data_IF_855713325000
#
_entry.id   IF_855713325000
#
_cell.length_a   1.000
_cell.length_b   1.000
_cell.length_c   1.000
_cell.angle_alpha   90.00
_cell.angle_beta   90.00
_cell.angle_gamma   90.00
#
_symmetry.space_group_name_H-M   'P 1'
#
loop_
_entity.id
_entity.type
_entity.pdbx_description
1 polymer ?
#
# COMPACT_ATOMS: atom_id res chain seq x y z
N UNK A 1 -6.74 10.09 -13.02
CA UNK A 1 -7.85 10.26 -12.22
C UNK A 1 -8.79 11.42 -11.97
N UNK A 2 -9.92 11.23 -12.27
CA UNK A 2 -10.61 12.36 -11.48
C UNK A 2 -11.30 12.87 -10.24
N UNK A 3 -11.83 13.85 -9.99
CA UNK A 3 -12.37 13.96 -8.19
C UNK A 3 -13.05 12.79 -7.94
N UNK A 4 -14.06 12.37 -8.65
CA UNK A 4 -15.18 11.02 -8.57
C UNK A 4 -14.36 10.00 -8.42
N UNK A 5 -13.47 9.54 -9.49
CA UNK A 5 -13.07 8.81 -9.57
C UNK A 5 -11.67 8.18 -8.09
N UNK A 6 -11.15 9.39 -7.49
CA UNK A 6 -10.25 9.69 -6.45
C UNK A 6 -11.28 9.49 -4.95
N UNK A 7 -12.13 9.92 -5.09
CA UNK A 7 -13.04 9.99 -3.89
C UNK A 7 -13.71 8.49 -3.71
N UNK A 8 -13.86 7.42 -4.97
CA UNK A 8 -14.38 6.73 -4.53
C UNK A 8 -13.30 5.42 -4.40
N UNK A 9 -12.15 5.67 -5.06
CA UNK A 9 -10.80 5.15 -4.42
C UNK A 9 -10.21 5.14 -2.73
N UNK A 10 -10.78 6.37 -2.83
CA UNK A 10 -9.81 6.73 -1.33
C UNK A 10 -11.24 6.23 -0.27
N UNK A 11 -12.43 5.63 -0.93
CA UNK A 11 -13.27 5.28 0.37
C UNK A 11 -13.21 4.02 0.69
N UNK A 12 -12.26 3.16 -0.25
CA UNK A 12 -12.44 1.88 -0.39
C UNK A 12 -11.56 1.08 0.60
N UNK A 13 -12.13 0.04 1.38
CA UNK A 13 -10.98 -0.39 2.01
C UNK A 13 -9.99 -1.35 1.95
N UNK A 14 -9.72 -1.35 0.22
CA UNK A 14 -8.62 -2.43 0.03
C UNK A 14 -8.53 -2.01 -2.03
N UNK A 15 -6.80 -2.07 -1.71
CA UNK A 15 -6.90 -1.82 -3.66
C UNK A 15 -5.94 -2.66 -3.92
N UNK A 16 -5.61 -3.13 -4.61
CA UNK A 16 -5.21 -4.15 -5.37
C UNK A 16 -3.79 -3.82 -5.81
N UNK A 17 -2.92 -3.82 -5.36
CA UNK A 17 -1.38 -3.23 -5.64
C UNK A 17 -0.81 -3.86 -6.50
N UNK A 18 -0.40 -3.99 -8.44
CA UNK A 18 0.59 -4.78 -8.73
C UNK A 18 1.58 -3.85 -8.79
N UNK A 19 2.89 -4.96 -8.92
CA UNK A 19 4.15 -4.76 -8.87
C UNK A 19 4.72 -5.61 -9.95
N UNK A 20 6.02 -4.90 -10.56
CA UNK A 20 6.60 -5.83 -11.44
C UNK A 20 7.35 -6.54 -11.29
N UNK A 21 8.05 -8.13 -11.64
CA UNK A 21 8.76 -8.96 -12.02
C UNK A 21 9.66 -8.56 -13.18
N UNK A 22 10.92 -8.64 -12.83
CA UNK A 22 12.03 -8.97 -13.94
C UNK A 22 11.63 -8.88 -15.34
N UNK A 23 10.93 -10.28 -15.38
CA UNK A 23 9.95 -10.51 -16.59
C UNK A 23 9.40 -10.25 -17.47
N UNK A 24 9.31 -8.57 -16.60
CA UNK A 24 7.75 -7.80 -17.20
C UNK A 24 6.39 -8.30 -16.67
N UNK A 25 6.02 -9.28 -15.78
CA UNK A 25 4.88 -9.80 -15.45
C UNK A 25 4.55 -8.95 -14.38
N UNK A 26 2.69 -8.52 -13.71
CA UNK A 26 2.74 -8.46 -12.83
C UNK A 26 2.32 -9.08 -11.91
N UNK A 27 2.78 -8.90 -10.27
CA UNK A 27 2.13 -9.61 -9.69
C UNK A 27 1.01 -8.62 -8.59
N UNK A 28 -0.28 -9.17 -8.27
CA UNK A 28 -1.85 -8.16 -8.00
C UNK A 28 -1.36 -8.50 -6.11
N UNK A 29 -1.34 -7.99 -5.48
CA UNK A 29 -2.22 -8.31 -3.99
C UNK A 29 -2.84 -6.99 -3.41
N UNK A 30 -4.16 -8.12 -2.44
CA UNK A 30 -5.25 -7.00 -2.01
C UNK A 30 -4.15 -6.27 -0.77
N UNK A 31 -4.24 -4.97 -0.53
CA UNK A 31 -3.40 -4.16 0.37
C UNK A 31 -4.47 -3.47 1.14
N UNK A 32 -4.28 -3.06 2.69
CA UNK A 32 -4.70 -1.68 3.50
C UNK A 32 -3.79 -0.40 2.23
N UNK A 33 -4.50 0.25 2.43
CA UNK A 33 -3.65 1.55 2.00
C UNK A 33 -4.95 2.99 2.31
N UNK A 34 -3.72 4.18 2.95
CA UNK A 34 -4.21 5.22 3.21
C UNK A 34 -3.89 6.29 2.43
N UNK A 35 -4.63 7.72 2.17
CA UNK A 35 -3.97 8.51 1.40
C UNK A 35 -3.62 9.81 2.35
N UNK A 36 -2.87 10.54 2.10
CA UNK A 36 -2.07 11.49 2.70
C UNK A 36 -1.51 12.63 1.45
N UNK A 37 -1.86 13.96 1.40
CA UNK A 37 -1.58 14.69 0.34
C UNK A 37 -0.86 14.65 -0.84
N UNK A 38 -2.16 13.54 -1.59
CA UNK A 38 -2.40 13.41 -2.32
C UNK A 38 -1.52 11.87 -3.30
N UNK A 39 -0.65 11.41 -1.69
CA UNK A 39 -0.20 10.32 -2.15
C UNK A 39 -0.75 9.56 -1.35
N UNK A 40 -0.65 7.56 -1.65
CA UNK A 40 -1.11 6.73 -0.61
C UNK A 40 -0.38 5.65 -0.14
N UNK A 41 -0.49 5.36 0.88
CA UNK A 41 0.50 4.30 1.82
C UNK A 41 0.26 3.32 2.38
N UNK A 42 1.01 2.48 1.98
CA UNK A 42 1.01 1.04 2.66
C UNK A 42 2.08 0.36 3.53
N UNK A 43 1.09 -0.32 4.17
CA UNK A 43 2.61 -1.34 4.45
C UNK A 43 2.48 -3.10 4.37
N UNK A 44 3.76 -3.82 4.15
CA UNK A 44 3.98 -4.96 4.40
C UNK A 44 5.13 -5.48 5.24
N UNK A 45 5.26 -6.53 5.17
CA UNK A 45 6.39 -7.10 5.94
C UNK A 45 7.34 -6.87 4.95
N UNK A 46 8.57 -6.61 5.79
CA UNK A 46 10.23 -6.12 5.15
C UNK A 46 10.84 -7.21 3.77
N UNK A 47 10.31 -8.33 4.01
CA UNK A 47 10.93 -9.28 3.33
C UNK A 47 10.06 -9.50 1.87
N UNK A 48 8.82 -9.31 1.93
CA UNK A 48 7.49 -9.48 0.79
C UNK A 48 7.84 -9.05 -0.69
N UNK A 49 7.59 -9.85 -1.14
CA UNK A 49 8.14 -9.91 -2.77
C UNK A 49 7.99 -8.53 -3.23
N UNK A 50 6.66 -7.42 -3.06
CA UNK A 50 6.02 -6.54 -3.39
C UNK A 50 7.48 -5.54 -3.40
N UNK A 51 7.97 -5.55 -2.33
CA UNK A 51 9.10 -4.59 -1.58
C UNK A 51 10.49 -5.19 -2.47
N UNK A 52 10.76 -6.08 -2.66
CA UNK A 52 11.71 -6.39 -3.63
C UNK A 52 11.58 -5.78 -5.38
N UNK A 53 10.31 -6.26 -5.71
CA UNK A 53 10.19 -5.85 -6.94
C UNK A 53 10.26 -4.19 -7.02
N UNK A 54 10.05 -3.72 -6.20
CA UNK A 54 9.63 -2.05 -6.09
C UNK A 54 11.04 -1.68 -5.94
N UNK A 55 12.09 -2.15 -5.43
CA UNK A 55 13.69 -1.89 -5.29
C UNK A 55 14.23 -1.43 -6.71
N UNK A 56 13.12 -2.92 -7.84
CA UNK A 56 13.83 -3.10 -8.79
C UNK A 56 13.21 -1.83 -10.12
N UNK A 57 11.74 -1.74 -9.68
CA UNK A 57 11.22 -1.12 -10.87
C UNK A 57 10.23 -0.36 -9.83
N UNK A 58 9.70 0.92 -10.18
CA UNK A 58 8.75 2.01 -9.47
C UNK A 58 7.80 1.63 -10.10
N UNK A 59 7.46 1.41 -10.99
CA UNK A 59 6.32 1.58 -12.25
C UNK A 59 5.27 0.30 -11.05
N UNK A 60 4.29 0.86 -10.83
CA UNK A 60 2.65 0.21 -10.28
C UNK A 60 1.69 0.16 -10.72
N UNK A 61 0.31 -0.36 -10.51
CA UNK A 61 -0.79 -0.16 -10.68
C UNK A 61 -1.14 -0.62 -9.48
N UNK A 62 -2.61 0.43 -9.20
CA UNK A 62 -3.73 0.34 -8.52
C UNK A 62 -4.88 -0.09 -8.84
N UNK A 63 -5.52 -0.83 -8.32
CA UNK A 63 -7.52 -1.02 -8.73
C UNK A 63 -8.00 -1.01 -7.29
N UNK A 64 -9.38 -0.64 -7.42
CA UNK A 64 -10.12 -1.00 -6.09
C UNK A 64 -10.12 -2.34 -5.93
N UNK A 65 -10.49 -2.89 -4.75
CA UNK A 65 -10.73 -4.42 -5.21
C UNK A 65 -11.31 -4.84 -3.67
N UNK A 66 -11.65 -6.04 -3.57
CA UNK A 66 -12.18 -6.56 -2.16
C UNK A 66 -11.29 -7.41 -1.51
N UNK A 67 -11.31 -7.70 -0.31
CA UNK A 67 -10.68 -8.68 0.74
C UNK A 67 -9.42 -9.34 -0.32
N UNK A 68 -10.49 -10.34 -1.01
CA UNK A 68 -10.20 -11.59 -1.80
C UNK A 68 -9.31 -11.20 -3.01
N UNK A 69 -9.26 -9.57 -2.85
CA UNK A 69 -8.40 -9.11 -4.83
C UNK A 69 -9.37 -9.23 -5.90
N UNK A 70 -10.39 -9.70 -6.02
CA UNK A 70 -11.38 -9.75 -6.75
C UNK A 70 -11.65 -7.43 -6.86
N UNK A 71 -11.26 -7.69 -8.52
CA UNK A 71 -11.07 -6.28 -8.80
C UNK A 71 -12.66 -5.93 -8.92
N UNK A 72 -13.16 -4.23 -8.63
CA UNK A 72 -14.39 -3.86 -8.34
C UNK A 72 -14.36 -2.36 -9.04
N UNK A 73 -13.06 -2.17 -9.98
CA UNK A 73 -12.63 -1.10 -10.83
C UNK A 73 -11.44 -0.96 -11.51
N UNK A 74 -11.43 -0.39 -12.68
CA UNK A 74 -10.15 0.11 -13.41
C UNK A 74 -8.73 0.02 -12.70
N UNK A 75 -8.18 0.20 -13.55
CA UNK A 75 -6.33 0.18 -13.11
C UNK A 75 -6.08 1.86 -13.70
N UNK A 76 -5.38 1.86 -12.44
CA UNK A 76 -4.30 3.31 -12.73
C UNK A 76 -2.98 2.75 -12.78
N UNK A 77 -1.86 3.45 -13.30
CA UNK A 77 -0.79 3.32 -13.54
C UNK A 77 -0.41 4.39 -12.08
N UNK A 78 1.05 4.10 -11.87
CA UNK A 78 0.95 4.63 -10.64
C UNK A 78 3.04 4.34 -10.07
N UNK A 79 3.56 5.10 -9.33
CA UNK A 79 4.65 4.87 -9.30
C UNK A 79 5.09 4.93 -7.62
N UNK A 80 5.46 3.83 -7.26
CA UNK A 80 5.89 3.41 -5.62
C UNK A 80 7.38 3.49 -5.36
N UNK A 81 7.24 4.10 -4.08
CA UNK A 81 8.70 3.90 -3.13
C UNK A 81 8.72 3.05 -2.05
N UNK A 82 9.79 2.14 -2.04
CA UNK A 82 10.16 1.99 -0.57
C UNK A 82 10.71 3.01 0.33
N UNK A 83 10.19 3.04 1.03
CA UNK A 83 10.12 4.55 2.28
C UNK A 83 11.37 3.97 2.96
N UNK A 84 12.60 4.68 3.67
CA UNK A 84 14.19 4.48 4.06
C UNK A 84 13.89 4.99 5.21
N UNK A 85 13.16 6.26 4.81
CA UNK A 85 13.50 7.47 5.71
C UNK A 85 12.62 7.54 7.38
N UNK A 86 12.85 7.34 8.61
CA UNK A 86 11.52 7.37 9.13
C UNK A 86 10.96 8.10 9.72
N UNK A 87 11.09 9.39 9.18
CA UNK A 87 10.30 10.13 9.30
C UNK A 87 8.87 9.95 7.98
N UNK A 88 9.45 9.74 6.93
CA UNK A 88 8.45 9.22 5.92
C UNK A 88 7.28 8.09 6.26
N UNK A 89 8.24 7.06 7.03
CA UNK A 89 7.58 5.93 7.58
C UNK A 89 6.63 6.11 8.74
N UNK A 90 6.50 7.48 9.80
CA UNK A 90 5.51 7.61 10.47
C UNK A 90 4.49 8.28 9.78
N UNK A 91 4.63 9.01 8.56
CA UNK A 91 3.82 9.72 7.61
C UNK A 91 2.87 8.44 7.41
N UNK A 92 3.48 7.72 6.55
CA UNK A 92 2.77 6.24 6.43
C UNK A 92 1.50 5.78 7.29
N UNK A 93 2.39 5.55 8.86
CA UNK A 93 1.99 4.61 9.86
C UNK A 93 0.59 5.81 10.33
N UNK A 94 0.82 7.18 9.93
CA UNK A 94 -0.03 8.09 10.93
C UNK A 94 -1.11 8.10 9.94
N UNK A 95 -1.39 8.00 8.64
CA UNK A 95 -2.06 8.23 7.68
C UNK A 95 -3.13 6.74 7.91
N UNK A 96 -2.14 5.49 7.99
CA UNK A 96 -2.85 4.20 7.70
C UNK A 96 -3.86 4.04 8.94
N UNK A 97 -3.30 4.69 10.47
CA UNK A 97 -3.84 4.92 11.74
C UNK A 97 -5.49 5.68 11.81
N UNK A 98 -4.65 6.53 10.74
CA UNK A 98 -6.13 7.77 10.78
C UNK A 98 -7.43 7.21 9.98
N UNK A 99 -7.28 6.65 9.05
CA UNK A 99 -8.07 5.72 8.31
C UNK A 99 -8.47 4.13 9.10
N UNK A 100 -7.85 3.79 9.24
CA UNK A 100 -8.29 1.98 9.48
C UNK A 100 -8.33 2.61 11.44
N UNK A 101 -8.21 3.03 12.05
CA UNK A 101 -8.30 3.49 13.14
C UNK A 101 -7.92 2.31 14.31
N UNK A 102 -9.32 1.07 15.17
CA UNK A 102 -8.99 0.50 15.73
C UNK A 102 -8.52 -0.94 15.34
N UNK A 103 -8.89 -1.04 13.86
CA UNK A 103 -8.21 -2.29 12.97
C UNK A 103 -6.94 -2.02 12.84
N UNK A 104 -5.75 -0.99 12.67
CA UNK A 104 -4.76 -0.37 12.41
C UNK A 104 -4.40 -0.57 13.52
N UNK A 105 -4.55 -0.46 15.19
CA UNK A 105 -4.32 -0.37 16.26
C UNK A 105 -3.93 -2.38 16.60
N UNK A 106 -4.71 -3.27 16.07
CA UNK A 106 -4.96 -4.51 16.69
C UNK A 106 -3.75 -4.94 15.50
N UNK A 107 -3.83 -4.31 14.25
CA UNK A 107 -2.55 -4.92 13.70
C UNK A 107 -1.40 -4.97 14.19
N UNK A 108 -1.07 -3.39 14.72
CA UNK A 108 0.19 -2.73 15.61
C UNK A 108 0.60 -3.94 16.63
N UNK A 109 -0.85 -4.41 17.09
CA UNK A 109 -0.49 -5.00 18.67
C UNK A 109 0.31 -6.10 18.15
N UNK A 110 -1.00 -7.17 16.81
CA UNK A 110 0.00 -8.48 16.94
C UNK A 110 1.22 -8.42 16.17
N UNK A 111 1.80 -7.22 15.42
CA UNK A 111 3.25 -7.07 14.75
C UNK A 111 4.21 -7.26 15.67
N UNK A 112 3.96 -6.24 17.02
CA UNK A 112 4.72 -6.07 17.89
C UNK A 112 4.96 -7.36 18.98
N UNK A 113 3.75 -8.03 18.93
CA UNK A 113 3.46 -9.47 19.92
C UNK A 113 4.63 -10.83 18.96
N UNK A 114 4.92 -10.64 17.56
CA UNK A 114 5.58 -11.43 16.98
C UNK A 114 6.69 -11.10 16.76
N UNK A 115 6.96 -10.25 17.40
CA UNK A 115 8.41 -9.23 16.65
C UNK A 115 8.71 -8.50 15.49
N UNK A 116 7.77 -8.38 14.79
CA UNK A 116 7.54 -8.11 13.20
C UNK A 116 7.21 -6.66 12.92
N UNK A 117 6.82 -6.03 14.08
CA UNK A 117 6.86 -4.01 13.77
C UNK A 117 7.91 -3.54 13.10
N UNK A 118 9.30 -3.91 14.03
CA UNK A 118 10.51 -3.32 13.25
C UNK A 118 11.09 -3.37 12.20
N UNK A 119 9.89 -4.81 11.55
CA UNK A 119 10.66 -5.29 10.25
C UNK A 119 9.20 -5.10 9.27
N UNK A 120 8.76 -4.34 9.45
CA UNK A 120 7.97 -3.27 8.34
C UNK A 120 8.47 -2.56 7.36
N UNK A 121 8.18 -2.81 6.00
CA UNK A 121 8.35 -1.88 5.08
C UNK A 121 6.61 -0.96 4.46
N UNK A 122 6.85 0.25 4.27
CA UNK A 122 6.02 1.10 4.32
C UNK A 122 6.60 1.93 3.19
N UNK A 123 5.16 1.90 1.70
CA UNK A 123 5.56 2.27 0.79
C UNK A 123 4.53 3.58 0.44
N UNK A 124 5.18 4.58 -0.36
CA UNK A 124 4.44 5.83 -0.77
C UNK A 124 3.83 5.46 -2.48
N UNK A 125 2.68 5.43 -2.85
CA UNK A 125 2.28 5.30 -3.98
C UNK A 125 1.69 6.96 -4.73
N UNK A 126 2.34 7.39 -5.85
CA UNK A 126 2.03 8.29 -6.38
C UNK A 126 1.28 7.95 -7.61
N UNK A 127 0.16 8.64 -7.76
CA UNK A 127 -0.61 8.66 -9.14
C UNK A 127 -0.16 8.91 -10.38
#
# INVERSE_FOLDING_TARGET
MNSDETEILERSDYISFATRKRSGDWVNTPVWFAPDEGSYYVFSAGEAGKVKRLRNFRESRIATCTMNGKLTGDWYDTHAYVLDEPRDQQIALAALRKKYGWQMRLADFFSRLTGKMGRRAYIRIDP
#
